data_IF_721122853936
#
_entry.id   IF_721122853936
#
_cell.length_a   1.000
_cell.length_b   1.000
_cell.length_c   1.000
_cell.angle_alpha   90.00
_cell.angle_beta   90.00
_cell.angle_gamma   90.00
#
_symmetry.space_group_name_H-M   'P 1'
#
loop_
_entity.id
_entity.type
_entity.pdbx_description
1 polymer ?
#
# COMPACT_ATOMS: atom_id res chain seq x y z
N UNK A 1 2.06 7.96 10.29
CA UNK A 1 2.15 7.98 9.07
C UNK A 1 1.03 7.61 8.02
N UNK A 2 0.53 6.82 7.53
CA UNK A 2 -0.98 6.76 6.91
C UNK A 2 -1.95 7.94 7.15
N UNK A 3 -2.23 8.14 8.08
CA UNK A 3 -3.25 9.01 8.29
C UNK A 3 -3.02 10.84 8.21
N UNK A 4 -1.69 11.26 8.55
CA UNK A 4 -1.19 12.37 8.65
C UNK A 4 -1.00 12.26 6.79
N UNK A 5 -0.58 11.45 6.30
CA UNK A 5 0.04 11.61 5.06
C UNK A 5 -1.09 11.75 3.97
N UNK A 6 -2.38 10.75 4.54
CA UNK A 6 -3.67 10.70 3.94
C UNK A 6 -4.38 12.30 3.57
N UNK A 7 -4.11 13.08 5.24
CA UNK A 7 -5.24 14.47 5.41
C UNK A 7 -4.02 15.43 4.62
N UNK A 8 -2.54 15.24 4.25
CA UNK A 8 -1.83 15.67 3.35
C UNK A 8 -2.08 16.01 2.17
N UNK A 9 -2.45 14.06 1.24
CA UNK A 9 -2.83 14.11 -0.05
C UNK A 9 -4.12 15.11 -0.05
N UNK A 10 -5.34 14.97 0.68
CA UNK A 10 -6.35 15.52 0.35
C UNK A 10 -6.13 17.02 0.19
N UNK A 11 -5.00 17.21 1.84
CA UNK A 11 -4.87 19.08 1.57
C UNK A 11 -4.51 19.59 0.17
N UNK A 12 -3.59 18.62 -0.28
CA UNK A 12 -2.64 19.28 -1.52
C UNK A 12 -3.69 18.61 -3.07
N UNK A 13 -4.26 17.61 -3.13
CA UNK A 13 -4.46 17.33 -4.26
C UNK A 13 -6.41 17.68 -4.58
N UNK A 14 -7.00 18.20 -3.33
CA UNK A 14 -8.49 18.44 -3.42
C UNK A 14 -8.82 19.91 -4.15
N UNK A 15 -7.72 20.87 -3.29
CA UNK A 15 -7.62 22.00 -3.48
C UNK A 15 -7.22 22.46 -4.94
N UNK A 16 -6.27 21.78 -5.47
CA UNK A 16 -6.03 21.30 -7.44
C UNK A 16 -7.52 21.39 -8.37
N UNK A 17 -8.40 20.85 -8.27
CA UNK A 17 -9.78 20.69 -8.48
C UNK A 17 -10.37 21.96 -8.84
N UNK A 18 -10.44 22.53 -7.46
CA UNK A 18 -10.60 23.84 -7.65
C UNK A 18 -9.87 24.67 -8.74
N UNK A 19 -8.79 24.78 -8.19
CA UNK A 19 -7.91 25.80 -9.65
C UNK A 19 -7.48 25.25 -10.85
N UNK A 20 -7.92 24.05 -10.89
CA UNK A 20 -8.42 23.79 -12.85
C UNK A 20 -9.44 24.27 -12.77
N UNK A 21 -10.29 24.00 -12.21
CA UNK A 21 -11.98 24.20 -12.65
C UNK A 21 -11.85 26.08 -13.00
N UNK A 22 -11.14 26.83 -11.73
CA UNK A 22 -10.72 28.58 -12.45
C UNK A 22 -10.35 28.14 -13.88
N UNK A 23 -10.04 27.12 -14.42
CA UNK A 23 -9.37 27.39 -15.74
C UNK A 23 -7.43 27.90 -15.50
N UNK A 24 -6.78 27.35 -14.49
CA UNK A 24 -5.39 27.43 -14.11
C UNK A 24 -4.86 26.23 -15.23
N UNK A 25 -4.07 26.68 -15.96
CA UNK A 25 -3.40 25.55 -16.98
C UNK A 25 -2.02 24.76 -16.23
N UNK A 26 -2.11 23.74 -16.22
CA UNK A 26 -0.77 23.05 -15.99
C UNK A 26 0.80 23.40 -16.46
N UNK A 27 1.44 23.25 -15.62
CA UNK A 27 2.68 23.50 -16.16
C UNK A 27 3.19 25.06 -16.22
N UNK A 28 2.73 26.06 -15.57
CA UNK A 28 3.43 27.17 -15.72
C UNK A 28 3.93 27.32 -14.21
N UNK A 29 5.26 27.88 -14.26
CA UNK A 29 6.12 28.15 -13.42
C UNK A 29 5.36 29.79 -12.56
N UNK A 30 4.73 30.40 -13.06
CA UNK A 30 4.62 32.09 -12.45
C UNK A 30 3.08 31.91 -13.07
N UNK A 31 1.85 32.07 -12.23
CA UNK A 31 0.81 32.99 -12.75
C UNK A 31 0.72 34.40 -12.85
N UNK A 32 1.48 35.20 -11.98
CA UNK A 32 1.73 36.54 -11.64
C UNK A 32 1.22 37.22 -12.93
N UNK A 33 1.34 37.44 -13.98
CA UNK A 33 0.84 38.03 -15.40
C UNK A 33 -0.46 38.03 -15.68
N UNK A 34 -1.08 36.98 -14.93
CA UNK A 34 -2.61 37.17 -15.32
C UNK A 34 -3.37 37.75 -13.78
N UNK A 35 -3.73 39.01 -14.14
CA UNK A 35 -4.43 39.08 -12.89
C UNK A 35 -6.00 38.59 -12.66
N UNK A 36 -6.41 37.51 -13.50
CA UNK A 36 -7.57 36.34 -13.10
C UNK A 36 -7.18 35.57 -12.24
N UNK A 37 -6.08 35.29 -11.85
CA UNK A 37 -5.54 34.24 -11.07
C UNK A 37 -4.86 34.66 -9.99
N UNK A 38 -4.98 36.47 -9.71
CA UNK A 38 -4.45 36.19 -8.46
C UNK A 38 -4.97 35.65 -6.93
N UNK A 39 -6.32 35.40 -7.22
CA UNK A 39 -7.14 34.86 -5.78
C UNK A 39 -6.70 33.15 -5.39
N UNK A 40 -6.08 32.81 -6.82
CA UNK A 40 -5.77 31.08 -6.60
C UNK A 40 -4.45 31.28 -6.09
N UNK A 41 -3.64 32.12 -6.01
CA UNK A 41 -2.70 32.41 -5.02
C UNK A 41 -2.53 31.89 -3.88
N UNK A 42 -3.77 32.23 -2.91
CA UNK A 42 -3.81 31.89 -1.49
C UNK A 42 -3.92 30.41 -1.94
N UNK A 43 -4.77 29.41 -2.80
CA UNK A 43 -5.11 28.66 -2.34
C UNK A 43 -4.01 27.61 -2.49
N UNK A 44 -2.67 28.42 -3.45
CA UNK A 44 -1.24 27.69 -3.68
C UNK A 44 -0.67 27.77 -2.83
N UNK A 45 -0.56 28.60 -1.73
CA UNK A 45 -0.13 28.45 -0.68
C UNK A 45 -0.71 27.70 0.47
N UNK A 46 -1.78 27.02 0.28
CA UNK A 46 -1.95 26.05 1.33
C UNK A 46 -1.61 24.62 1.06
N UNK A 47 -1.42 24.44 -0.67
CA UNK A 47 -1.12 23.43 -1.03
C UNK A 47 0.46 23.18 -0.69
N UNK A 48 1.27 24.24 -1.13
CA UNK A 48 2.55 23.97 -0.47
C UNK A 48 2.52 24.07 0.90
N UNK A 49 1.78 24.86 1.98
CA UNK A 49 2.22 24.07 3.47
C UNK A 49 1.59 22.36 3.89
N UNK A 50 0.37 21.96 2.83
CA UNK A 50 0.12 21.07 2.93
C UNK A 50 1.69 20.03 2.17
N UNK A 51 2.04 20.11 1.20
CA UNK A 51 2.99 19.52 0.51
C UNK A 51 4.16 19.65 1.58
N UNK A 52 4.35 20.70 2.09
CA UNK A 52 5.98 20.67 2.87
C UNK A 52 5.66 19.60 4.24
N UNK A 53 4.22 19.77 4.59
CA UNK A 53 4.02 18.94 5.75
C UNK A 53 3.86 17.60 5.71
N UNK A 54 3.33 17.14 4.55
CA UNK A 54 3.13 15.73 4.26
C UNK A 54 4.86 14.97 3.17
N UNK A 55 5.83 15.92 3.45
CA UNK A 55 6.84 15.63 3.36
C UNK A 55 7.48 15.66 3.82
N UNK A 56 8.06 16.22 4.71
CA UNK A 56 8.34 16.32 6.48
C UNK A 56 7.62 14.89 7.28
N UNK A 57 7.15 14.79 7.34
CA UNK A 57 6.10 13.57 8.15
C UNK A 57 6.78 12.31 7.45
N UNK A 58 6.98 12.17 6.15
CA UNK A 58 7.84 10.95 5.30
C UNK A 58 9.13 10.81 6.37
N UNK A 59 9.65 11.90 7.02
CA UNK A 59 10.90 11.45 8.18
C UNK A 59 10.40 10.22 9.19
N UNK A 60 8.91 10.38 9.79
CA UNK A 60 8.61 9.20 10.49
C UNK A 60 8.54 8.26 9.80
N UNK A 61 8.10 8.14 8.49
CA UNK A 61 8.17 6.63 7.77
C UNK A 61 9.72 5.97 7.74
N UNK A 62 10.79 7.01 7.46
CA UNK A 62 12.13 6.57 7.27
C UNK A 62 12.32 6.21 8.75
N UNK A 63 12.04 6.77 9.48
CA UNK A 63 12.67 6.46 11.00
C UNK A 63 11.58 5.33 11.25
N UNK A 64 10.61 5.09 10.99
CA UNK A 64 10.30 4.06 11.25
C UNK A 64 10.96 2.62 10.69
N UNK A 65 11.13 2.91 9.38
CA UNK A 65 11.28 2.29 8.97
C UNK A 65 13.05 1.36 9.33
N UNK A 66 13.93 2.13 9.33
CA UNK A 66 15.24 1.98 9.56
C UNK A 66 15.44 1.40 11.24
N UNK A 67 14.21 1.87 12.26
CA UNK A 67 13.96 1.35 13.70
C UNK A 67 13.61 -0.09 13.25
N UNK A 68 12.91 -0.54 12.17
CA UNK A 68 12.30 -1.42 12.38
C UNK A 68 13.55 -2.89 11.41
N UNK A 69 14.27 -2.28 10.67
CA UNK A 69 15.26 -3.15 10.35
C UNK A 69 16.55 -3.26 11.66
N UNK A 70 16.98 -2.47 11.73
CA UNK A 70 17.75 -2.27 13.10
C UNK A 70 17.55 -3.35 14.70
N UNK A 71 15.67 -2.81 14.77
CA UNK A 71 15.66 -3.20 16.26
C UNK A 71 14.10 -3.92 16.20
N UNK A 72 13.63 -3.97 14.83
CA UNK A 72 12.37 -5.49 15.10
C UNK A 72 12.22 -6.21 15.29
N UNK A 73 11.14 -6.59 15.87
CA UNK A 73 10.96 -8.26 16.46
C UNK A 73 11.07 -9.31 15.03
N UNK A 74 11.60 -10.25 15.31
CA UNK A 74 11.75 -11.42 13.99
C UNK A 74 10.14 -11.49 13.63
N UNK A 75 10.07 -11.89 12.65
CA UNK A 75 8.82 -12.44 12.05
C UNK A 75 8.29 -13.94 11.88
N UNK A 76 7.33 -14.50 11.92
CA UNK A 76 7.20 -15.73 11.54
C UNK A 76 6.81 -15.34 10.25
N UNK A 77 6.87 -16.81 9.67
CA UNK A 77 6.80 -17.06 7.61
C UNK A 77 5.38 -16.60 7.58
N UNK A 78 3.84 -17.14 8.07
CA UNK A 78 2.96 -15.94 7.72
C UNK A 78 2.30 -15.55 9.29
N UNK A 79 3.08 -13.97 8.99
CA UNK A 79 2.24 -13.32 10.41
C UNK A 79 0.76 -13.39 9.94
N UNK A 80 -0.03 -12.52 8.37
CA UNK A 80 -0.59 -12.49 8.05
C UNK A 80 -1.68 -13.41 7.96
N UNK A 81 -1.41 -15.04 7.69
CA UNK A 81 -2.40 -15.81 7.60
C UNK A 81 -3.07 -15.46 6.36
N UNK A 82 -2.14 -15.40 5.37
CA UNK A 82 -2.50 -15.20 3.57
C UNK A 82 -2.09 -16.36 3.05
N UNK A 83 -2.78 -16.99 1.72
CA UNK A 83 -3.20 -18.28 1.13
C UNK A 83 -1.87 -18.05 -0.11
N UNK A 84 -1.38 -17.16 -0.20
CA UNK A 84 -0.97 -17.15 -1.38
C UNK A 84 0.72 -17.70 -0.98
N UNK A 85 1.16 -18.02 -2.51
CA UNK A 85 2.39 -18.91 -2.25
C UNK A 85 3.72 -18.29 -1.65
N UNK A 86 3.84 -16.59 -1.61
CA UNK A 86 4.79 -16.14 -0.98
C UNK A 86 5.53 -16.17 0.31
N UNK A 87 3.70 -16.23 0.88
CA UNK A 87 3.49 -17.08 2.21
C UNK A 87 4.36 -18.61 2.80
N UNK A 88 4.82 -18.83 1.54
CA UNK A 88 5.30 -20.55 2.12
C UNK A 88 6.79 -20.64 2.31
N UNK A 89 7.13 -19.69 1.57
CA UNK A 89 8.77 -19.09 1.43
C UNK A 89 9.24 -18.81 2.92
N UNK A 90 10.67 -20.02 3.14
CA UNK A 90 11.17 -19.86 4.25
C UNK A 90 11.73 -18.37 4.89
N UNK A 91 11.66 -17.80 5.93
CA UNK A 91 11.95 -16.71 6.36
C UNK A 91 13.77 -16.59 6.26
N UNK A 92 14.52 -16.82 4.92
CA UNK A 92 16.09 -16.83 4.56
C UNK A 92 15.81 -16.06 3.56
N UNK A 93 17.23 -15.35 3.82
CA UNK A 93 17.64 -14.45 2.29
C UNK A 93 18.45 -15.33 1.60
N UNK A 94 17.70 -16.51 0.53
CA UNK A 94 18.23 -17.31 -0.22
C UNK A 94 17.90 -16.64 -1.55
N UNK A 95 19.32 -17.18 -2.65
CA UNK A 95 18.76 -17.19 -3.77
C UNK A 95 17.95 -18.32 -4.47
N UNK A 96 17.07 -17.89 -4.91
CA UNK A 96 16.05 -18.89 -5.28
C UNK A 96 14.76 -19.51 -4.35
N UNK A 97 13.62 -19.01 -4.28
CA UNK A 97 12.67 -18.23 -3.56
C UNK A 97 12.15 -20.14 -2.18
N UNK A 98 12.59 -20.81 -2.80
CA UNK A 98 11.78 -21.92 -2.18
C UNK A 98 13.57 -23.20 -2.03
N UNK A 99 13.10 -24.14 -0.77
CA UNK A 99 14.20 -24.89 -0.42
C UNK A 99 13.52 -26.38 -0.86
N UNK A 100 14.62 -26.75 -2.03
CA UNK A 100 13.70 -27.86 -2.92
C UNK A 100 12.64 -27.88 -3.68
N UNK A 101 11.70 -28.55 -3.70
CA UNK A 101 11.00 -28.43 -5.09
C UNK A 101 9.92 -27.30 -5.13
N UNK A 102 9.40 -26.46 -6.25
CA UNK A 102 8.48 -25.68 -6.03
C UNK A 102 6.81 -26.60 -5.73
N UNK A 103 6.38 -25.47 -4.57
CA UNK A 103 5.10 -26.01 -4.50
C UNK A 103 4.41 -25.96 -5.28
N UNK A 104 3.41 -26.72 -5.27
CA UNK A 104 2.24 -26.68 -6.33
C UNK A 104 0.84 -25.62 -5.94
N UNK A 105 0.28 -25.51 -6.86
CA UNK A 105 -1.02 -24.45 -6.32
C UNK A 105 -2.52 -25.43 -6.62
N UNK A 106 -2.79 -25.81 -5.58
CA UNK A 106 -3.85 -26.29 -5.23
C UNK A 106 -5.42 -25.66 -5.25
N UNK A 107 -5.23 -24.68 -5.23
CA UNK A 107 -6.54 -23.94 -4.88
C UNK A 107 -6.37 -22.32 -4.81
N UNK A 108 -7.43 -21.39 -4.94
CA UNK A 108 -7.54 -20.25 -5.19
C UNK A 108 -6.83 -19.39 -4.24
N UNK A 109 -6.39 -18.16 -4.19
CA UNK A 109 -5.74 -17.59 -3.55
C UNK A 109 -6.40 -16.70 -2.52
N UNK A 110 -7.72 -16.55 -2.98
CA UNK A 110 -8.94 -15.98 -1.89
C UNK A 110 -9.79 -17.05 -1.43
N UNK A 111 -9.61 -18.53 -1.46
CA UNK A 111 -9.91 -19.18 -0.71
C UNK A 111 -10.40 -19.40 0.87
N UNK A 112 -10.69 -18.47 1.29
CA UNK A 112 -11.06 -18.00 2.74
C UNK A 112 -12.56 -18.42 3.11
N UNK A 113 -12.47 -18.53 4.89
CA UNK A 113 -13.61 -18.56 5.33
C UNK A 113 -14.53 -20.34 4.56
N UNK A 114 -13.35 -21.29 4.14
CA UNK A 114 -13.84 -22.71 3.50
C UNK A 114 -14.92 -23.40 4.67
N UNK A 115 -15.88 -23.81 4.15
CA UNK A 115 -16.66 -25.02 5.15
C UNK A 115 -15.46 -26.00 4.84
N UNK A 116 -15.71 -26.55 6.25
CA UNK A 116 -14.97 -28.06 6.33
C UNK A 116 -13.52 -28.03 6.43
N UNK A 117 -12.71 -26.67 7.05
CA UNK A 117 -11.44 -26.70 7.55
C UNK A 117 -11.66 -25.74 8.81
N UNK A 118 -11.05 -26.13 9.51
CA UNK A 118 -10.81 -25.53 10.84
C UNK A 118 -10.30 -24.37 10.95
N UNK A 119 -9.42 -23.77 10.13
CA UNK A 119 -8.68 -23.11 10.16
C UNK A 119 -9.25 -21.86 8.78
N UNK A 120 -9.84 -20.32 8.96
CA UNK A 120 -9.98 -19.44 8.23
C UNK A 120 -9.35 -19.44 6.82
N UNK A 121 -8.14 -19.57 7.33
CA UNK A 121 -7.14 -19.25 5.74
C UNK A 121 -6.42 -21.18 5.48
N UNK A 122 -6.50 -21.21 3.89
CA UNK A 122 -5.77 -22.39 3.34
C UNK A 122 -4.86 -22.18 2.53
N UNK A 123 -3.60 -22.39 2.75
CA UNK A 123 -2.20 -22.02 1.89
C UNK A 123 -2.52 -22.79 0.36
N UNK A 124 -2.24 -22.00 -0.66
CA UNK A 124 -2.35 -22.71 -2.17
C UNK A 124 -1.86 -23.90 -2.48
N UNK A 125 -0.48 -24.30 -1.31
CA UNK A 125 0.09 -25.64 -1.70
C UNK A 125 -0.33 -26.43 -0.94
N UNK A 126 -1.53 -26.67 -0.05
CA UNK A 126 -2.80 -27.72 0.72
C UNK A 126 -3.11 -28.26 -0.62
N UNK A 127 -3.13 -29.39 -0.86
CA UNK A 127 -4.21 -29.91 -1.66
C UNK A 127 -5.32 -30.09 -1.08
N UNK A 128 -6.50 -30.37 -2.23
CA UNK A 128 -8.04 -30.38 -1.12
C UNK A 128 -8.33 -31.81 -0.64
N UNK A 129 -9.12 -31.52 0.34
CA UNK A 129 -10.04 -32.98 0.81
C UNK A 129 -10.73 -33.57 -0.02
N UNK A 130 -10.92 -34.38 0.27
CA UNK A 130 -12.33 -35.30 -0.36
C UNK A 130 -13.38 -34.59 -0.08
N UNK A 131 -13.88 -34.10 -1.39
CA UNK A 131 -15.41 -33.86 -1.16
C UNK A 131 -15.84 -32.79 -1.06
N UNK A 132 -14.64 -31.63 -0.96
CA UNK A 132 -13.77 -30.41 -1.07
C UNK A 132 -14.64 -29.83 -2.49
N UNK A 133 -15.31 -28.89 -2.48
CA UNK A 133 -16.05 -28.13 -3.45
C UNK A 133 -14.66 -27.18 -4.16
N UNK A 134 -14.75 -26.78 -5.79
CA UNK A 134 -14.09 -25.93 -6.18
C UNK A 134 -14.41 -24.18 -6.17
N UNK A 135 -13.96 -23.52 -4.96
CA UNK A 135 -14.67 -22.65 -5.64
C UNK A 135 -13.93 -21.16 -6.54
N UNK A 136 -14.78 -20.83 -7.53
CA UNK A 136 -14.25 -20.18 -8.51
C UNK A 136 -14.44 -18.83 -8.59
N UNK A 137 -14.70 -18.40 -7.47
CA UNK A 137 -14.86 -16.32 -7.55
C UNK A 137 -13.95 -16.16 -8.02
#
# INVERSE_FOLDING_TARGET
HFWVTAISAYGVFFPMHFIGMAGLPRRYYTNTNFPLFDDLQNVNVVITVFALFGGAFQLVFLYNFFKSIFYGERTVQNPWRSNTLEWTAPVKHIHGNWDGAIPEVYRWPYDYSKPGHDEDFVPQNIPMKAGEEVLHH
#
